data_IF_998833633511
#
_entry.id   IF_998833633511
#
_cell.length_a   1.000
_cell.length_b   1.000
_cell.length_c   1.000
_cell.angle_alpha   90.00
_cell.angle_beta   90.00
_cell.angle_gamma   90.00
#
_symmetry.space_group_name_H-M   'P 1'
#
loop_
_entity.id
_entity.type
_entity.pdbx_description
1 polymer ?
#
# COMPACT_ATOMS: atom_id res chain seq x y z
N UNK A 1 23.17 48.23 -42.20
CA UNK A 1 23.23 46.99 -41.95
C UNK A 1 22.82 46.84 -40.80
N UNK A 2 21.54 46.19 -40.40
CA UNK A 2 21.14 46.41 -38.92
C UNK A 2 21.19 45.01 -38.55
N UNK A 3 22.10 44.46 -37.75
CA UNK A 3 21.76 43.25 -37.20
C UNK A 3 20.80 42.50 -36.43
N UNK A 4 19.30 41.70 -36.76
CA UNK A 4 18.52 41.63 -36.26
C UNK A 4 19.17 40.15 -34.73
N UNK A 5 19.25 40.30 -33.56
CA UNK A 5 19.20 39.63 -32.73
C UNK A 5 18.10 38.51 -32.39
N UNK A 6 17.90 37.43 -33.28
CA UNK A 6 16.78 36.25 -32.56
C UNK A 6 17.10 36.05 -31.33
N UNK A 7 16.66 36.37 -30.05
CA UNK A 7 16.96 35.81 -28.97
C UNK A 7 15.51 34.70 -28.71
N UNK A 8 16.44 33.36 -28.96
CA UNK A 8 15.66 32.41 -28.95
C UNK A 8 15.20 32.10 -26.89
N UNK A 9 14.16 32.32 -26.97
CA UNK A 9 13.39 31.50 -26.41
C UNK A 9 13.69 29.90 -25.88
N UNK A 10 14.24 29.50 -25.12
CA UNK A 10 14.24 28.37 -24.95
C UNK A 10 13.38 27.66 -23.62
N UNK A 11 12.08 27.52 -24.30
CA UNK A 11 11.18 27.17 -23.25
C UNK A 11 11.93 25.58 -22.64
N UNK A 12 12.13 25.70 -21.20
CA UNK A 12 12.72 24.85 -20.78
C UNK A 12 11.32 24.10 -19.88
N UNK A 13 10.52 23.86 -20.36
CA UNK A 13 9.18 22.63 -20.02
C UNK A 13 10.01 22.24 -18.54
N UNK A 14 9.47 22.64 -17.46
CA UNK A 14 9.86 22.10 -16.50
C UNK A 14 9.01 21.04 -16.37
N UNK A 15 10.38 19.73 -15.87
CA UNK A 15 10.10 18.59 -16.14
C UNK A 15 8.89 18.53 -15.04
N UNK A 16 7.43 17.50 -14.94
CA UNK A 16 6.87 17.28 -14.02
C UNK A 16 7.51 15.98 -13.29
N UNK A 17 7.51 16.73 -12.10
CA UNK A 17 7.79 15.68 -10.83
C UNK A 17 6.78 14.52 -10.67
N UNK A 18 5.74 14.85 -11.08
CA UNK A 18 4.40 13.81 -10.98
C UNK A 18 4.37 12.56 -11.80
N UNK A 19 4.72 11.38 -11.09
CA UNK A 19 5.06 10.20 -11.70
C UNK A 19 3.66 10.10 -12.77
N UNK A 20 3.79 9.69 -13.96
CA UNK A 20 3.01 9.13 -14.99
C UNK A 20 3.21 7.79 -15.29
N UNK A 21 1.85 7.17 -15.85
CA UNK A 21 2.15 5.74 -16.67
C UNK A 21 2.18 6.33 -18.22
N UNK A 22 3.30 5.26 -19.15
CA UNK A 22 3.05 4.95 -20.18
C UNK A 22 3.21 3.54 -20.80
N UNK A 23 2.04 2.92 -21.42
CA UNK A 23 2.30 1.79 -21.80
C UNK A 23 2.06 0.91 -20.33
N UNK A 24 3.11 -0.14 -20.10
CA UNK A 24 3.79 -1.04 -19.11
C UNK A 24 4.48 -0.54 -18.55
N UNK A 25 4.77 0.88 -18.32
CA UNK A 25 6.27 1.60 -17.50
C UNK A 25 5.25 2.49 -16.69
N UNK A 26 5.93 3.01 -15.71
CA UNK A 26 5.88 4.16 -14.72
C UNK A 26 6.98 4.86 -15.48
N UNK A 27 7.01 6.25 -15.66
CA UNK A 27 7.51 7.10 -16.16
C UNK A 27 7.84 8.49 -14.76
N UNK A 28 9.08 8.80 -14.69
CA UNK A 28 9.18 10.28 -13.60
C UNK A 28 10.30 10.70 -14.17
N UNK A 29 10.17 12.31 -14.23
CA UNK A 29 11.08 13.06 -15.07
C UNK A 29 11.65 12.32 -16.17
N UNK A 30 10.57 12.11 -17.66
CA UNK A 30 10.73 11.87 -18.69
C UNK A 30 11.90 10.40 -18.58
N UNK A 31 11.70 10.02 -17.48
CA UNK A 31 12.89 8.23 -17.89
C UNK A 31 11.47 7.34 -17.21
N UNK A 32 11.63 5.94 -17.84
CA UNK A 32 11.40 4.56 -17.25
C UNK A 32 11.83 5.23 -15.34
N UNK A 33 10.29 4.44 -14.48
CA UNK A 33 10.85 4.81 -13.45
C UNK A 33 10.36 3.00 -12.37
N UNK A 34 11.51 2.50 -11.57
CA UNK A 34 11.61 1.85 -11.05
C UNK A 34 11.91 1.61 -9.58
N UNK A 35 11.32 1.10 -8.81
CA UNK A 35 11.84 1.05 -7.57
C UNK A 35 11.60 -0.10 -6.21
N UNK A 36 12.21 -0.02 -5.41
CA UNK A 36 11.89 -0.77 -3.85
C UNK A 36 11.28 0.09 -2.92
N UNK A 37 10.25 0.09 -2.35
CA UNK A 37 9.62 0.40 -1.60
C UNK A 37 9.46 -0.41 -0.08
N UNK A 38 8.44 -0.02 0.33
CA UNK A 38 8.09 -0.28 1.79
C UNK A 38 6.74 -0.03 2.24
N UNK A 39 5.61 -0.58 3.28
CA UNK A 39 5.14 -0.50 3.93
C UNK A 39 5.05 0.55 5.15
N UNK A 40 4.47 1.30 5.36
CA UNK A 40 4.62 2.13 6.39
C UNK A 40 2.89 2.71 7.33
N UNK A 41 1.99 1.46 7.28
CA UNK A 41 0.49 1.93 7.35
C UNK A 41 0.95 3.28 8.09
N UNK A 42 1.43 3.14 9.24
CA UNK A 42 0.87 3.92 10.50
C UNK A 42 1.59 5.25 10.24
N UNK A 43 1.88 5.52 9.14
CA UNK A 43 2.82 6.65 9.17
C UNK A 43 2.27 7.99 9.26
N UNK A 44 0.93 8.12 8.81
CA UNK A 44 0.11 9.27 8.74
C UNK A 44 0.06 9.52 11.03
N UNK A 45 -0.12 8.32 11.52
CA UNK A 45 -0.45 8.80 12.83
C UNK A 45 0.91 9.23 13.67
N UNK A 46 1.80 8.33 12.77
CA UNK A 46 3.44 8.78 12.90
C UNK A 46 4.07 10.07 13.08
N UNK A 47 3.53 10.85 12.10
CA UNK A 47 3.26 12.40 11.48
C UNK A 47 2.65 13.22 12.62
N UNK A 48 1.49 12.95 12.83
CA UNK A 48 0.55 13.80 13.74
C UNK A 48 1.35 14.47 15.14
N UNK A 49 0.58 15.36 15.72
CA UNK A 49 1.18 15.76 16.75
C UNK A 49 0.22 15.64 18.47
N UNK A 50 -0.81 14.30 17.54
CA UNK A 50 -1.47 13.59 18.43
C UNK A 50 -0.85 12.21 19.49
N UNK A 51 -1.68 11.87 19.85
CA UNK A 51 -1.70 10.01 20.42
C UNK A 51 -0.71 9.26 19.42
N UNK A 52 -0.02 8.80 19.69
CA UNK A 52 0.99 7.91 19.00
C UNK A 52 1.48 8.75 17.84
N UNK A 53 1.76 9.99 17.69
CA UNK A 53 2.77 10.87 16.78
C UNK A 53 4.03 10.83 17.44
N UNK A 54 5.05 10.79 16.50
CA UNK A 54 6.19 11.39 16.82
C UNK A 54 7.42 11.20 15.61
N UNK A 55 6.85 12.39 15.08
CA UNK A 55 7.82 13.53 13.85
C UNK A 55 9.10 13.46 13.75
N UNK A 56 10.09 13.07 15.01
CA UNK A 56 11.64 13.51 15.24
C UNK A 56 11.12 11.47 14.35
N UNK A 57 11.03 10.71 15.23
CA UNK A 57 10.64 9.14 15.24
C UNK A 57 10.51 9.10 13.31
N UNK A 58 9.50 9.62 13.08
CA UNK A 58 9.22 9.82 11.35
C UNK A 58 10.52 10.20 10.71
N UNK A 59 11.03 11.00 11.05
CA UNK A 59 12.44 11.79 9.81
C UNK A 59 13.82 11.18 10.03
N UNK A 60 13.93 10.45 11.00
CA UNK A 60 14.69 9.55 11.61
C UNK A 60 14.71 7.92 10.74
N UNK A 61 13.24 7.87 10.47
CA UNK A 61 12.74 6.61 9.69
C UNK A 61 12.81 6.65 8.24
N UNK A 62 12.49 7.98 7.71
CA UNK A 62 12.94 8.40 6.01
C UNK A 62 13.91 8.37 5.80
N UNK A 63 15.36 9.77 6.58
CA UNK A 63 16.13 9.52 6.23
C UNK A 63 17.10 7.89 6.26
N UNK A 64 16.25 7.35 7.42
CA UNK A 64 17.48 5.83 7.51
C UNK A 64 16.87 5.33 6.37
N UNK A 65 15.55 5.04 5.63
CA UNK A 65 15.23 4.62 4.79
C UNK A 65 15.79 5.19 3.20
N UNK A 66 15.64 6.21 3.30
CA UNK A 66 16.28 7.12 2.13
C UNK A 66 17.73 6.43 1.46
N UNK A 67 18.59 6.58 3.10
CA UNK A 67 19.97 6.33 3.07
C UNK A 67 20.65 5.00 2.41
N UNK A 68 19.30 3.54 3.05
CA UNK A 68 19.30 2.42 1.51
C UNK A 68 18.90 2.17 0.56
N UNK A 69 18.72 3.37 -0.03
CA UNK A 69 18.04 3.23 -1.27
C UNK A 69 16.41 3.17 -1.38
N UNK A 70 15.72 3.43 -0.50
CA UNK A 70 14.44 3.28 -0.30
C UNK A 70 13.76 4.86 -1.25
N UNK A 71 12.71 4.28 -2.38
CA UNK A 71 12.12 5.89 -2.33
C UNK A 71 10.76 5.77 -2.31
N UNK A 72 10.05 4.87 -2.17
CA UNK A 72 8.68 4.94 -2.71
C UNK A 72 8.03 4.18 -0.63
N UNK A 73 6.85 4.83 -0.28
CA UNK A 73 6.00 4.37 0.73
C UNK A 73 4.72 4.58 0.17
N UNK A 74 4.45 2.93 0.86
CA UNK A 74 2.88 2.57 0.77
C UNK A 74 2.43 2.75 2.23
N UNK A 75 1.65 3.28 2.25
CA UNK A 75 0.72 3.84 3.82
C UNK A 75 -1.01 4.26 3.44
N UNK A 76 -1.54 4.07 4.82
CA UNK A 76 -2.90 4.04 5.20
C UNK A 76 -2.94 5.93 5.66
N UNK A 77 -4.35 6.43 4.72
CA UNK A 77 -4.73 7.65 5.36
C UNK A 77 -5.01 7.73 6.62
N UNK A 78 -5.54 6.76 7.27
CA UNK A 78 -5.56 6.22 9.02
C UNK A 78 -6.46 5.47 9.09
N UNK A 79 -6.81 4.91 9.93
CA UNK A 79 -7.48 3.83 10.65
C UNK A 79 -9.13 4.43 10.66
N UNK A 80 -9.99 3.76 10.53
CA UNK A 80 -11.64 3.93 10.85
C UNK A 80 -11.87 3.22 12.18
N UNK A 81 -13.13 3.47 13.17
CA UNK A 81 -13.45 2.98 14.10
C UNK A 81 -14.27 1.75 13.38
N UNK A 82 -14.74 1.02 14.23
CA UNK A 82 -15.82 -0.28 14.35
C UNK A 82 -15.26 -1.81 14.15
N UNK A 83 -14.12 -1.73 14.33
CA UNK A 83 -13.52 -3.18 14.49
C UNK A 83 -14.41 -3.75 15.56
N UNK A 84 -14.00 -5.19 15.28
CA UNK A 84 -14.51 -6.24 16.23
C UNK A 84 -13.31 -6.95 17.03
N UNK A 85 -12.17 -6.45 16.45
CA UNK A 85 -10.81 -6.83 16.88
C UNK A 85 -10.99 -6.35 18.18
N UNK A 86 -9.72 -7.09 19.09
CA UNK A 86 -9.69 -6.86 20.69
C UNK A 86 -8.66 -5.86 20.50
N UNK A 87 -8.40 -5.49 19.46
CA UNK A 87 -6.55 -4.44 19.35
C UNK A 87 -6.96 -4.24 17.73
N UNK A 88 -7.76 -3.34 17.71
CA UNK A 88 -7.62 -2.12 16.33
C UNK A 88 -6.77 -1.79 16.01
N UNK A 89 -6.32 -0.80 15.27
CA UNK A 89 -5.61 0.06 14.71
C UNK A 89 -6.15 1.30 15.20
N UNK A 90 -5.63 2.18 16.01
CA UNK A 90 -5.37 3.28 16.70
C UNK A 90 -4.21 4.52 17.17
N UNK A 91 -4.48 5.87 16.93
CA UNK A 91 -6.20 6.45 16.94
C UNK A 91 -6.72 6.60 15.70
N UNK A 92 -8.03 6.66 15.62
CA UNK A 92 -8.78 6.90 14.62
C UNK A 92 -8.97 7.97 13.97
N UNK A 93 -8.72 7.44 12.34
CA UNK A 93 -9.34 9.05 11.19
C UNK A 93 -10.36 9.21 11.01
N UNK A 94 -12.03 8.38 11.34
CA UNK A 94 -12.89 8.53 11.73
C UNK A 94 -13.68 7.59 12.37
N UNK A 95 -14.30 8.56 13.77
CA UNK A 95 -15.10 7.91 14.11
C UNK A 95 -16.49 7.71 13.77
N UNK A 96 -16.92 8.48 13.00
CA UNK A 96 -18.29 8.00 12.43
C UNK A 96 -17.94 8.79 11.27
N UNK A 97 -19.01 8.32 9.80
CA UNK A 97 -18.27 8.53 8.38
C UNK A 97 -18.32 10.25 8.37
N UNK A 98 -17.87 10.66 7.41
CA UNK A 98 -17.49 12.07 7.58
C UNK A 98 -17.20 12.81 8.60
N UNK A 99 -16.97 11.94 10.08
CA UNK A 99 -15.95 12.94 11.53
C UNK A 99 -14.56 12.05 11.02
N UNK A 100 -14.37 13.34 10.58
CA UNK A 100 -12.33 13.16 10.20
C UNK A 100 -11.72 13.87 11.40
N UNK A 101 -10.69 13.04 11.66
CA UNK A 101 -9.44 13.75 12.97
C UNK A 101 -8.67 14.68 11.78
N UNK A 102 -8.88 15.99 12.12
CA UNK A 102 -7.28 16.69 11.71
C UNK A 102 -6.48 16.86 12.18
N UNK A 103 -6.20 16.13 13.34
CA UNK A 103 -4.76 15.75 13.73
C UNK A 103 -4.02 14.78 13.09
N UNK A 104 -4.93 13.61 12.33
CA UNK A 104 -4.06 12.54 11.52
C UNK A 104 -3.70 12.64 10.82
N UNK A 105 -5.22 13.79 9.84
CA UNK A 105 -4.88 14.31 8.02
C UNK A 105 -3.74 15.43 8.19
N UNK A 106 -3.33 16.50 9.42
CA UNK A 106 -2.44 16.97 9.81
C UNK A 106 -0.88 16.32 10.03
N UNK A 107 -1.04 14.92 10.57
CA UNK A 107 0.24 13.83 9.98
C UNK A 107 0.19 13.63 8.82
N UNK A 108 -0.42 13.17 8.21
CA UNK A 108 -0.37 13.07 6.84
C UNK A 108 0.21 13.99 5.74
N UNK A 109 -0.50 15.57 5.96
CA UNK A 109 0.11 16.56 5.40
C UNK A 109 1.47 16.60 5.66
N UNK A 110 2.26 15.97 6.96
CA UNK A 110 3.70 16.35 7.34
C UNK A 110 4.51 15.17 6.58
N UNK A 111 3.74 14.22 6.96
CA UNK A 111 4.55 12.66 5.89
C UNK A 111 4.98 13.26 4.32
N UNK A 112 3.68 13.67 4.01
CA UNK A 112 3.64 14.07 2.43
C UNK A 112 4.87 15.03 2.20
N UNK A 113 5.01 16.39 3.36
CA UNK A 113 5.74 17.62 3.16
C UNK A 113 7.12 16.74 3.03
N UNK A 114 7.32 16.03 3.92
CA UNK A 114 9.10 15.40 4.74
C UNK A 114 9.32 14.27 3.40
N UNK A 115 8.25 13.24 2.40
CA UNK A 115 8.72 12.72 1.93
C UNK A 115 9.11 13.81 0.36
N UNK A 116 8.69 14.98 -0.14
CA UNK A 116 8.93 15.84 -0.74
C UNK A 116 10.52 16.42 -0.28
N UNK A 117 10.41 16.50 0.60
CA UNK A 117 12.33 17.20 1.18
C UNK A 117 13.63 16.10 0.60
N UNK A 118 12.84 14.75 0.56
CA UNK A 118 13.47 13.40 0.70
C UNK A 118 13.70 13.08 -1.17
N UNK A 119 12.82 13.81 -1.36
CA UNK A 119 12.68 13.19 -3.12
C UNK A 119 12.30 11.66 -2.88
N UNK A 120 11.29 11.56 -2.10
CA UNK A 120 10.65 9.76 -2.00
C UNK A 120 9.47 9.87 -2.48
N UNK A 121 8.31 9.51 -2.78
CA UNK A 121 6.63 9.06 -3.41
C UNK A 121 6.19 8.32 -2.20
N UNK A 122 5.15 8.57 -2.35
CA UNK A 122 3.43 8.11 -1.56
C UNK A 122 2.95 7.55 -2.23
N UNK A 123 2.47 6.22 -2.09
CA UNK A 123 1.23 5.77 -2.62
C UNK A 123 0.38 5.53 -1.41
N UNK A 124 -1.06 5.91 -1.23
CA UNK A 124 -1.76 6.51 -0.27
C UNK A 124 -3.20 5.58 -0.52
N UNK A 125 -3.56 4.49 0.01
CA UNK A 125 -4.59 4.01 0.12
C UNK A 125 -5.85 4.31 1.49
N UNK A 126 -7.17 4.35 0.67
CA UNK A 126 -7.94 5.20 1.37
C UNK A 126 -9.13 4.53 2.47
N UNK A 127 -8.76 3.40 2.32
CA UNK A 127 -9.69 2.55 3.17
C UNK A 127 -9.23 0.93 3.13
N UNK A 128 -9.47 -0.01 3.79
CA UNK A 128 -9.15 -1.58 4.06
C UNK A 128 -10.73 -2.55 3.51
N UNK A 129 -10.44 -3.72 2.66
CA UNK A 129 -11.21 -4.85 3.25
C UNK A 129 -11.08 -5.01 4.24
N UNK A 130 -10.08 -5.38 5.44
CA UNK A 130 -9.94 -5.62 6.27
C UNK A 130 -10.39 -4.80 8.26
N UNK A 131 -10.86 -5.97 8.68
CA UNK A 131 -11.66 -4.89 10.11
C UNK A 131 -10.45 -4.12 10.96
N UNK A 132 -9.16 -4.51 11.02
CA UNK A 132 -8.19 -4.39 11.94
C UNK A 132 -7.87 -2.78 11.48
N UNK A 133 -8.32 -1.64 10.85
CA UNK A 133 -8.36 -0.69 10.61
C UNK A 133 -9.68 -0.24 10.43
N UNK A 134 -10.91 -0.61 10.62
CA UNK A 134 -12.17 -0.28 10.30
C UNK A 134 -12.57 -1.26 9.34
N UNK A 135 -12.35 -0.81 7.86
CA UNK A 135 -12.85 -1.55 7.15
C UNK A 135 -14.08 -1.17 6.39
N UNK A 136 -14.46 -2.26 5.33
CA UNK A 136 -16.19 -2.37 5.02
C UNK A 136 -17.33 -1.87 5.95
N UNK A 137 -16.94 -2.90 7.18
CA UNK A 137 -17.38 -3.09 8.80
C UNK A 137 -18.10 -1.36 9.44
N UNK A 138 -16.89 -0.77 9.28
CA UNK A 138 -17.38 0.72 9.57
C UNK A 138 -18.40 1.15 8.97
N UNK A 139 -18.47 0.97 7.20
CA UNK A 139 -19.78 1.66 6.20
C UNK A 139 -21.09 1.18 6.76
N UNK A 140 -21.05 -0.54 6.67
CA UNK A 140 -22.10 -1.15 6.91
C UNK A 140 -22.84 -1.04 8.20
N UNK A 141 -21.94 -1.07 9.53
CA UNK A 141 -22.82 -0.85 10.32
C UNK A 141 -24.01 0.43 10.58
N UNK A 142 -22.89 1.74 10.02
CA UNK A 142 -24.29 2.66 9.58
C UNK A 142 -25.61 2.44 8.62
N UNK A 143 -25.23 1.18 7.73
CA UNK A 143 -26.65 1.06 7.15
C UNK A 143 -26.94 0.07 7.57
N UNK A 144 -27.06 -0.16 8.99
CA UNK A 144 -28.15 -1.40 9.61
C UNK A 144 -27.53 -2.36 9.95
N UNK A 145 -26.38 -3.05 9.62
CA UNK A 145 -25.91 -4.19 9.34
C UNK A 145 -25.43 -5.11 10.85
N UNK A 146 -25.47 -4.26 11.68
CA UNK A 146 -24.71 -4.22 13.07
C UNK A 146 -23.59 -3.78 12.96
N UNK A 147 -23.11 -4.99 14.18
CA UNK A 147 -20.94 -4.72 14.06
C UNK A 147 -20.82 -6.00 13.29
N UNK A 148 -19.36 -5.62 12.65
CA UNK A 148 -18.63 -6.44 12.10
C UNK A 148 -18.53 -7.84 13.12
N UNK A 149 -18.41 -9.05 12.30
CA UNK A 149 -18.14 -10.11 13.24
C UNK A 149 -16.55 -10.13 12.97
N UNK A 150 -15.90 -10.51 14.57
CA UNK A 150 -14.63 -10.67 14.60
C UNK A 150 -14.37 -12.22 13.54
N UNK A 151 -12.98 -11.94 12.80
CA UNK A 151 -12.92 -12.74 11.94
C UNK A 151 -12.07 -13.86 12.75
N UNK A 152 -11.19 -13.50 14.00
CA UNK A 152 -10.47 -14.34 14.31
C UNK A 152 -10.80 -15.44 15.58
N UNK A 153 -12.58 -14.96 15.77
CA UNK A 153 -13.48 -16.44 16.71
C UNK A 153 -13.71 -17.43 15.42
N UNK A 154 -13.84 -18.95 16.29
CA UNK A 154 -14.43 -19.83 15.52
C UNK A 154 -15.48 -19.54 14.70
N UNK A 155 -15.21 -20.04 13.68
CA UNK A 155 -15.76 -19.93 12.65
C UNK A 155 -16.44 -18.22 11.90
N UNK A 156 -15.87 -17.11 12.71
CA UNK A 156 -15.86 -15.75 12.66
C UNK A 156 -15.04 -15.50 11.10
N UNK A 157 -14.25 -15.85 10.29
CA UNK A 157 -14.12 -15.62 9.31
C UNK A 157 -14.99 -15.57 7.85
N UNK A 158 -15.85 -16.90 8.10
CA UNK A 158 -16.71 -17.09 7.21
C UNK A 158 -18.05 -16.37 7.64
N UNK A 159 -18.09 -15.82 8.53
CA UNK A 159 -19.53 -14.65 9.12
C UNK A 159 -18.93 -13.16 8.61
N UNK A 160 -17.76 -13.20 8.37
CA UNK A 160 -16.83 -11.82 8.09
C UNK A 160 -17.26 -11.43 6.73
N UNK A 161 -16.40 -12.50 5.63
CA UNK A 161 -16.72 -12.66 4.50
C UNK A 161 -17.87 -12.46 4.02
N UNK A 162 -19.09 -13.19 4.64
CA UNK A 162 -20.79 -12.98 4.56
C UNK A 162 -21.43 -11.53 4.59
N UNK A 163 -20.66 -11.07 5.74
CA UNK A 163 -20.79 -9.79 5.99
C UNK A 163 -20.16 -8.61 5.13
N UNK A 164 -19.05 -8.98 4.79
CA UNK A 164 -18.39 -7.69 4.06
C UNK A 164 -18.93 -7.93 2.54
N UNK A 165 -19.29 -8.96 2.06
CA UNK A 165 -19.59 -9.02 0.72
C UNK A 165 -20.86 -8.26 0.34
N UNK A 166 -21.78 -7.47 1.45
CA UNK A 166 -22.72 -6.50 1.29
C UNK A 166 -22.29 -4.89 1.05
N UNK A 167 -21.03 -4.85 1.26
CA UNK A 167 -20.13 -3.30 1.03
C UNK A 167 -20.56 -2.54 -0.25
N UNK A 168 -20.28 -3.52 -1.27
CA UNK A 168 -20.38 -3.02 -2.71
C UNK A 168 -21.17 -3.22 -3.27
N UNK A 169 -22.73 -3.75 -2.79
CA UNK A 169 -24.24 -4.00 -3.21
C UNK A 169 -24.95 -2.84 -2.41
N UNK A 170 -24.53 -1.78 -1.41
CA UNK A 170 -24.91 -1.49 -0.23
C UNK A 170 -24.97 0.13 -0.78
N UNK A 171 -25.90 0.49 -1.77
CA UNK A 171 -25.37 2.39 -1.82
C UNK A 171 -25.48 3.24 -1.09
N UNK A 172 -25.75 3.18 0.37
CA UNK A 172 -25.64 4.45 1.41
C UNK A 172 -23.76 4.31 2.01
N UNK A 173 -23.88 2.34 2.17
CA UNK A 173 -22.24 2.70 2.13
C UNK A 173 -21.22 3.40 0.80
N UNK A 174 -21.64 2.50 -0.07
CA UNK A 174 -20.54 3.57 -1.12
C UNK A 174 -20.63 5.05 -1.29
N UNK A 175 -22.04 5.61 -0.69
CA UNK A 175 -22.16 7.56 -0.60
C UNK A 175 -21.00 7.94 -0.15
N UNK A 176 -21.67 7.07 1.78
CA UNK A 176 -20.39 7.68 2.72
C UNK A 176 -18.89 7.36 2.42
N UNK A 177 -18.80 6.16 1.54
CA UNK A 177 -17.19 6.14 1.19
C UNK A 177 -16.59 7.16 0.00
N UNK A 178 -17.53 7.64 -0.98
CA UNK A 178 -17.23 8.64 -1.97
C UNK A 178 -17.09 9.69 -1.15
N UNK A 179 -17.91 10.40 -0.58
CA UNK A 179 -17.87 11.47 0.50
C UNK A 179 -16.66 11.71 0.58
N UNK A 180 -15.95 10.45 1.67
CA UNK A 180 -14.98 10.20 2.68
C UNK A 180 -13.67 10.56 1.15
N UNK A 181 -13.83 9.89 0.01
CA UNK A 181 -13.06 10.26 -0.81
C UNK A 181 -12.76 11.64 -1.62
N UNK A 182 -13.79 12.30 -1.33
CA UNK A 182 -14.29 13.52 -2.11
C UNK A 182 -13.29 14.74 -0.84
N UNK A 183 -13.47 14.49 0.77
CA UNK A 183 -12.61 14.95 1.41
C UNK A 183 -11.03 14.87 1.73
N UNK A 184 -10.76 13.75 1.35
CA UNK A 184 -9.46 13.38 1.53
C UNK A 184 -8.56 13.72 -0.03
N UNK A 185 -9.23 13.47 -1.16
CA UNK A 185 -8.44 13.81 -2.16
C UNK A 185 -8.57 15.16 -2.59
N UNK A 186 -9.09 15.88 -2.22
CA UNK A 186 -9.99 17.17 -2.23
C UNK A 186 -8.78 18.12 -1.52
N UNK A 187 -8.04 17.90 -0.35
CA UNK A 187 -7.79 18.44 0.56
C UNK A 187 -6.19 18.89 -0.18
N UNK A 188 -6.17 20.56 1.33
CA UNK A 188 -5.08 21.08 1.34
C UNK A 188 -4.31 20.78 2.02
N UNK A 189 -3.39 20.60 1.65
CA UNK A 189 -1.85 20.47 2.74
C UNK A 189 -1.73 21.41 3.91
N UNK A 190 -1.54 21.42 4.59
CA UNK A 190 -1.19 22.48 5.69
C UNK A 190 0.11 22.51 6.02
N UNK A 191 0.71 22.43 5.74
CA UNK A 191 2.38 22.51 6.00
C UNK A 191 2.94 22.53 4.42
N UNK A 192 2.67 22.74 3.31
CA UNK A 192 3.08 22.78 2.05
C UNK A 192 2.05 24.08 1.34
N UNK A 193 0.71 24.06 1.95
CA UNK A 193 0.18 25.14 1.32
C UNK A 193 -0.69 24.59 -0.11
N UNK A 194 -0.05 23.50 -0.54
CA UNK A 194 -1.02 22.99 -2.07
C UNK A 194 -1.98 22.45 -1.89
N UNK A 195 -2.57 22.01 -2.97
CA UNK A 195 -3.71 21.17 -3.19
C UNK A 195 -3.24 19.58 -3.12
N UNK A 196 -3.59 18.63 -2.68
CA UNK A 196 -3.52 17.18 -3.10
C UNK A 196 -2.99 17.03 -4.00
N UNK A 197 -3.99 17.34 -4.70
CA UNK A 197 -3.24 16.82 -6.71
C UNK A 197 -2.29 18.08 -7.51
N UNK A 198 -1.89 18.72 -6.36
CA UNK A 198 -0.27 19.09 -7.24
C UNK A 198 0.93 18.85 -5.68
N UNK A 199 0.68 17.93 -5.16
CA UNK A 199 1.95 17.48 -4.39
C UNK A 199 2.68 16.45 -4.78
N UNK A 200 4.02 17.14 -5.41
CA UNK A 200 4.91 16.14 -6.37
C UNK A 200 5.58 14.72 -5.68
N UNK A 201 4.96 14.81 -4.23
CA UNK A 201 4.94 13.17 -3.49
C UNK A 201 4.27 12.35 -3.60
N UNK A 202 2.99 12.64 -3.91
CA UNK A 202 2.26 11.81 -4.12
C UNK A 202 2.32 11.18 -5.74
N UNK A 203 2.82 9.98 -5.33
CA UNK A 203 2.65 9.13 -6.75
C UNK A 203 1.08 8.45 -7.12
N UNK A 204 0.44 8.27 -5.90
CA UNK A 204 -1.21 7.12 -6.63
C UNK A 204 -1.92 7.60 -5.09
N UNK A 205 -3.22 7.46 -5.84
CA UNK A 205 -4.10 6.74 -4.97
C UNK A 205 -4.81 5.04 -5.23
N UNK A 206 -4.57 5.00 -3.97
CA UNK A 206 -5.27 3.48 -3.93
C UNK A 206 -6.50 3.48 -3.52
N UNK A 207 -7.61 2.97 -4.06
CA UNK A 207 -9.05 3.03 -3.47
C UNK A 207 -9.09 2.22 -2.32
N UNK A 208 -8.74 1.00 -2.18
CA UNK A 208 -8.71 0.39 -0.44
C UNK A 208 -7.07 -0.88 -0.67
N UNK A 209 -7.10 -1.08 0.98
CA UNK A 209 -5.55 -2.11 1.32
C UNK A 209 -6.45 -3.10 0.70
N UNK A 210 -6.32 -4.12 -0.01
CA UNK A 210 -7.13 -5.71 -0.27
C UNK A 210 -8.06 -5.77 -0.67
N UNK A 211 -9.26 -4.83 -1.54
CA UNK A 211 -10.26 -4.73 -1.95
C UNK A 211 -10.65 -6.32 -2.76
N UNK A 212 -11.89 -6.56 -1.83
CA UNK A 212 -12.41 -7.94 -2.39
C UNK A 212 -14.03 -7.86 -2.55
N UNK A 213 -14.24 -8.72 -3.67
CA UNK A 213 -15.87 -8.84 -3.17
C UNK A 213 -16.33 -9.66 -2.46
N UNK A 214 -15.67 -10.83 -2.09
CA UNK A 214 -15.93 -11.29 -0.69
C UNK A 214 -17.26 -12.22 -1.29
N UNK A 215 -17.71 -12.38 -2.28
CA UNK A 215 -18.20 -13.39 -2.95
C UNK A 215 -18.55 -13.12 -4.64
N UNK A 216 -18.42 -14.76 -4.95
CA UNK A 216 -17.90 -15.21 -6.15
C UNK A 216 -19.48 -14.21 -7.28
N UNK A 217 -20.55 -14.15 -7.27
CA UNK A 217 -21.50 -13.54 -7.51
C UNK A 217 -21.72 -12.45 -7.32
N UNK A 218 -20.53 -12.00 -6.61
CA UNK A 218 -21.23 -10.25 -6.37
C UNK A 218 -20.27 -9.30 -7.76
N UNK A 219 -21.29 -8.80 -8.48
CA UNK A 219 -21.11 -8.52 -10.24
C UNK A 219 -21.06 -6.76 -9.24
N UNK A 220 -21.61 -6.27 -8.10
CA UNK A 220 -21.28 -4.84 -8.04
C UNK A 220 -20.19 -4.56 -7.70
N UNK A 221 -19.21 -5.12 -7.42
CA UNK A 221 -17.80 -5.12 -6.82
C UNK A 221 -17.03 -4.23 -8.49
N UNK A 222 -17.16 -4.95 -8.94
CA UNK A 222 -16.48 -3.76 -10.60
C UNK A 222 -16.90 -2.53 -10.71
N UNK A 223 -18.04 -2.35 -10.48
CA UNK A 223 -18.88 -1.06 -10.67
C UNK A 223 -18.41 -0.10 -9.49
N UNK A 224 -18.29 -0.58 -8.48
CA UNK A 224 -17.80 0.37 -7.25
C UNK A 224 -16.20 0.73 -7.55
N UNK A 225 -15.00 -0.24 -7.75
CA UNK A 225 -14.44 -0.45 -8.21
C UNK A 225 -14.11 1.15 -9.52
N UNK A 226 -14.60 1.29 -10.73
CA UNK A 226 -15.03 1.76 -11.71
C UNK A 226 -15.73 3.34 -11.10
N UNK A 227 -16.57 3.17 -10.77
CA UNK A 227 -17.04 4.18 -9.70
C UNK A 227 -15.99 5.02 -8.83
N UNK A 228 -15.47 4.85 -7.60
CA UNK A 228 -14.39 5.12 -7.17
C UNK A 228 -13.32 5.94 -7.74
N UNK A 229 -12.37 4.71 -8.74
CA UNK A 229 -11.17 5.08 -9.55
C UNK A 229 -12.01 6.28 -10.45
N UNK A 230 -13.31 6.84 -11.10
CA UNK A 230 -13.22 7.73 -11.71
C UNK A 230 -13.92 8.94 -10.66
N UNK A 231 -14.07 8.94 -9.87
CA UNK A 231 -14.32 9.74 -8.62
C UNK A 231 -13.08 10.50 -8.37
N UNK A 232 -11.85 9.81 -7.92
CA UNK A 232 -10.45 9.77 -7.70
C UNK A 232 -10.04 10.89 -8.93
N UNK A 233 -10.35 10.60 -10.17
CA UNK A 233 -9.90 11.09 -11.58
C UNK A 233 -10.55 12.57 -11.64
N UNK A 234 -11.21 12.60 -11.29
CA UNK A 234 -12.64 13.66 -11.26
C UNK A 234 -12.00 14.96 -10.72
N UNK A 235 -11.27 14.46 -9.61
CA UNK A 235 -11.03 15.65 -8.25
C UNK A 235 -9.33 15.35 -8.47
N UNK A 236 -8.96 14.43 -8.72
CA UNK A 236 -6.97 14.84 -9.04
C UNK A 236 -6.96 13.77 -10.25
N UNK A 237 -6.46 14.47 -11.61
CA UNK A 237 -6.39 14.34 -13.02
C UNK A 237 -4.42 13.63 -12.92
N UNK A 238 -4.08 14.30 -11.85
CA UNK A 238 -2.22 14.06 -12.05
C UNK A 238 -2.08 13.17 -11.55
N UNK A 239 -2.37 12.46 -10.60
CA UNK A 239 -2.09 11.22 -9.92
C UNK A 239 -2.56 10.45 -9.97
N UNK A 240 -1.46 9.04 -10.02
CA UNK A 240 -1.85 7.46 -10.50
C UNK A 240 -3.07 7.33 -9.69
N UNK A 241 -4.01 6.29 -10.07
CA UNK A 241 -4.71 5.41 -9.41
C UNK A 241 -4.41 3.69 -9.72
N UNK A 242 -4.71 3.30 -8.67
CA UNK A 242 -4.71 2.13 -8.56
C UNK A 242 -5.69 1.20 -7.27
N UNK A 243 -5.97 -0.49 -7.65
CA UNK A 243 -7.20 -0.72 -6.91
C UNK A 243 -6.86 -0.66 -5.80
N UNK A 244 -5.36 -1.33 -5.24
CA UNK A 244 -4.75 -1.87 -4.21
C UNK A 244 -5.31 -3.37 -4.01
N UNK A 245 -5.49 -4.15 -4.93
CA UNK A 245 -6.14 -5.58 -4.93
C UNK A 245 -4.65 -6.29 -4.91
N UNK A 246 -4.75 -7.79 -4.37
CA UNK A 246 -3.76 -8.41 -4.09
C UNK A 246 -3.37 -9.23 -5.57
N UNK A 247 -4.64 -9.07 -6.77
CA UNK A 247 -4.83 -9.64 -7.81
C UNK A 247 -5.85 -10.47 -8.03
N UNK A 248 -5.46 -11.79 -8.46
CA UNK A 248 -6.95 -12.76 -8.72
C UNK A 248 -6.96 -13.49 -7.31
N UNK A 249 -6.25 -13.88 -6.39
CA UNK A 249 -6.94 -14.34 -4.92
C UNK A 249 -7.59 -13.00 -4.67
N UNK A 250 -7.07 -11.90 -4.46
CA UNK A 250 -8.04 -10.77 -3.72
C UNK A 250 -9.18 -10.63 -4.77
N UNK A 251 -9.53 -11.42 -6.38
CA UNK A 251 -11.05 -11.01 -7.03
C UNK A 251 -11.58 -12.44 -6.73
N UNK A 252 -11.22 -13.75 -5.65
CA UNK A 252 -12.00 -14.92 -5.67
C UNK A 252 -11.89 -16.03 -6.07
N UNK A 253 -10.50 -16.02 -6.82
CA UNK A 253 -9.38 -16.85 -7.90
C UNK A 253 -9.92 -16.61 -9.16
N UNK A 254 -10.74 -15.62 -9.55
CA UNK A 254 -11.39 -15.37 -10.98
C UNK A 254 -10.73 -14.14 -11.70
N UNK A 255 -9.36 -14.84 -12.71
CA UNK A 255 -8.63 -14.02 -13.15
C UNK A 255 -9.29 -12.76 -14.60
N UNK A 256 -10.59 -13.11 -14.87
CA UNK A 256 -11.22 -12.62 -15.00
C UNK A 256 -12.33 -11.25 -14.61
N UNK A 257 -12.02 -11.10 -13.04
CA UNK A 257 -12.76 -10.59 -12.31
C UNK A 257 -11.55 -9.67 -12.36
N UNK A 258 -10.21 -9.76 -12.11
CA UNK A 258 -9.16 -8.94 -11.96
C UNK A 258 -8.87 -8.28 -13.13
N UNK A 259 -8.97 -8.97 -14.27
CA UNK A 259 -8.82 -8.00 -15.92
C UNK A 259 -9.65 -7.46 -15.67
N UNK A 260 -11.15 -7.46 -15.53
CA UNK A 260 -12.40 -6.33 -15.78
C UNK A 260 -11.92 -5.47 -14.67
N UNK A 261 -11.26 -5.27 -13.23
CA UNK A 261 -11.42 -4.12 -12.53
C UNK A 261 -9.97 -3.63 -13.12
N UNK A 262 -9.11 -4.13 -13.57
CA UNK A 262 -7.97 -2.79 -14.18
C UNK A 262 -8.16 -3.18 -15.31
N UNK A 263 -9.01 -3.16 -15.99
CA UNK A 263 -9.04 -2.65 -17.28
C UNK A 263 -9.45 -1.14 -17.57
N UNK A 264 -10.70 -0.83 -16.37
CA UNK A 264 -10.60 0.41 -16.36
C UNK A 264 -9.65 1.70 -16.29
N UNK A 265 -10.37 2.35 -17.55
CA UNK A 265 -9.53 3.55 -17.99
C UNK A 265 -8.95 4.17 -16.75
N UNK A 266 -9.62 4.61 -15.31
CA UNK A 266 -9.27 5.39 -14.35
C UNK A 266 -8.01 4.55 -13.48
N UNK A 267 -8.24 3.22 -13.95
CA UNK A 267 -7.03 2.73 -12.97
C UNK A 267 -5.84 2.44 -13.79
N UNK A 268 -4.35 2.90 -13.27
CA UNK A 268 -3.48 3.18 -14.17
C UNK A 268 -2.43 1.98 -14.10
N UNK A 269 -2.00 1.13 -13.41
CA UNK A 269 -1.49 0.10 -12.88
C UNK A 269 -2.38 -0.79 -12.19
N UNK A 270 -1.75 -2.08 -12.18
CA UNK A 270 -1.62 -3.18 -11.61
C UNK A 270 -1.23 -3.56 -10.49
N UNK A 271 -1.73 -3.66 -9.98
CA UNK A 271 -1.59 -4.57 -8.18
C UNK A 271 -1.33 -5.70 -8.23
N UNK A 272 -0.31 -6.01 -6.89
CA UNK A 272 -0.57 -7.82 -6.66
C UNK A 272 0.12 -7.88 -5.17
N UNK A 273 -0.71 -8.62 -3.87
CA UNK A 273 0.00 -8.81 -2.85
C UNK A 273 0.67 -10.52 -3.09
N UNK A 274 1.57 -10.59 -1.84
CA UNK A 274 2.26 -11.98 -2.08
C UNK A 274 2.25 -12.49 -0.72
N UNK A 275 1.14 -13.32 -0.16
CA UNK A 275 1.62 -14.06 1.37
C UNK A 275 1.55 -15.35 1.28
N UNK A 276 2.91 -16.15 1.18
CA UNK A 276 3.07 -16.91 0.48
C UNK A 276 2.21 -18.21 2.19
N UNK A 277 2.51 -17.96 3.47
CA UNK A 277 2.60 -18.54 4.55
C UNK A 277 1.00 -18.55 4.43
N UNK A 278 -0.32 -17.06 4.17
CA UNK A 278 -1.41 -17.21 4.36
C UNK A 278 -1.80 -17.71 3.14
N UNK A 279 -1.67 -18.07 2.06
CA UNK A 279 -2.02 -18.78 1.13
C UNK A 279 -1.94 -20.36 1.28
N UNK A 280 -0.88 -20.59 2.07
CA UNK A 280 -0.89 -22.28 2.12
C UNK A 280 0.29 -22.57 1.19
N UNK A 281 1.20 -21.32 0.46
CA UNK A 281 2.71 -22.07 -0.45
C UNK A 281 3.35 -22.49 0.74
N UNK A 282 3.64 -21.99 1.64
CA UNK A 282 4.29 -22.65 3.31
C UNK A 282 3.51 -22.88 4.32
N UNK A 283 3.50 -24.31 4.78
CA UNK A 283 3.31 -24.51 6.07
C UNK A 283 3.79 -23.47 7.05
N UNK A 284 2.43 -22.98 7.83
CA UNK A 284 2.29 -21.96 8.68
C UNK A 284 2.81 -22.52 10.06
N UNK A 285 3.12 -23.67 10.36
CA UNK A 285 3.90 -24.55 11.60
C UNK A 285 5.34 -24.16 11.18
N UNK A 286 5.82 -24.38 9.87
CA UNK A 286 6.91 -24.48 9.57
C UNK A 286 6.98 -23.81 8.06
N UNK A 287 7.34 -22.27 8.46
CA UNK A 287 7.22 -21.73 7.27
C UNK A 287 9.03 -22.05 6.37
N UNK A 288 10.06 -22.22 7.34
CA UNK A 288 11.48 -22.51 6.56
C UNK A 288 11.33 -24.01 5.60
N UNK A 289 10.62 -24.69 6.37
CA UNK A 289 10.53 -25.85 4.94
C UNK A 289 9.46 -25.53 4.01
N UNK A 290 9.20 -24.55 3.96
CA UNK A 290 8.12 -23.95 2.23
C UNK A 290 8.55 -22.99 2.00
N UNK A 291 9.90 -22.81 1.69
CA UNK A 291 10.83 -21.36 0.90
C UNK A 291 11.21 -21.82 -0.18
N UNK A 292 11.31 -22.90 -1.02
CA UNK A 292 11.38 -22.91 -2.31
C UNK A 292 10.06 -23.36 -2.95
N UNK A 293 8.74 -23.68 -2.51
CA UNK A 293 7.50 -23.93 -2.90
C UNK A 293 7.77 -22.08 -2.74
N UNK A 294 7.24 -21.69 -1.75
CA UNK A 294 7.12 -20.03 -1.32
C UNK A 294 7.09 -19.21 -3.07
N UNK A 295 8.48 -19.31 -3.16
CA UNK A 295 9.34 -18.56 -4.56
C UNK A 295 9.03 -19.41 -5.15
N UNK A 296 8.70 -20.55 -5.64
CA UNK A 296 8.45 -20.86 -6.93
C UNK A 296 6.19 -20.51 -7.18
N UNK A 297 5.66 -20.85 -6.12
CA UNK A 297 4.07 -20.43 -6.60
C UNK A 297 4.26 -18.87 -6.72
N UNK A 298 4.81 -18.17 -5.95
CA UNK A 298 5.06 -16.58 -6.08
C UNK A 298 5.51 -16.40 -7.48
N UNK A 299 6.52 -17.13 -8.09
CA UNK A 299 7.30 -16.65 -9.20
C UNK A 299 5.83 -17.01 -10.40
N UNK A 300 5.03 -18.31 -10.26
CA UNK A 300 3.64 -18.65 -11.03
C UNK A 300 2.87 -17.29 -11.28
N UNK A 301 2.91 -17.10 -9.43
CA UNK A 301 1.43 -15.98 -9.67
C UNK A 301 2.03 -14.60 -10.22
N UNK A 302 3.23 -14.07 -9.91
CA UNK A 302 4.12 -13.08 -10.84
C UNK A 302 3.57 -13.41 -12.39
N UNK A 303 4.22 -14.14 -13.11
CA UNK A 303 3.91 -14.60 -14.36
C UNK A 303 2.69 -14.27 -14.83
N UNK A 304 1.47 -15.07 -14.33
CA UNK A 304 0.14 -14.70 -14.75
C UNK A 304 -0.41 -12.96 -14.93
N UNK A 305 0.49 -12.43 -13.99
CA UNK A 305 0.10 -10.93 -13.82
C UNK A 305 0.62 -10.16 -14.77
N UNK A 306 1.94 -10.37 -14.94
CA UNK A 306 2.38 -9.90 -16.07
C UNK A 306 2.07 -10.32 -17.73
N UNK A 307 1.61 -11.29 -17.48
CA UNK A 307 0.56 -11.79 -18.96
C UNK A 307 -0.55 -10.79 -19.01
N UNK A 308 -1.08 -10.50 -18.11
CA UNK A 308 -2.26 -9.54 -17.20
C UNK A 308 -2.11 -7.85 -17.89
N UNK A 309 -0.95 -7.61 -17.18
CA UNK A 309 -0.49 -6.36 -17.45
C UNK A 309 -0.06 -6.02 -19.00
N UNK A 310 0.60 -7.20 -19.84
CA UNK A 310 1.09 -7.22 -21.16
C UNK A 310 -0.56 -6.70 -22.09
N UNK A 311 -1.08 -7.27 -21.77
CA UNK A 311 -2.76 -7.81 -22.31
C UNK A 311 -3.50 -5.97 -22.04
N UNK A 312 -3.31 -5.76 -20.66
CA UNK A 312 -4.52 -4.34 -20.72
C UNK A 312 -3.16 -3.15 -20.92
N UNK A 313 -1.79 -3.41 -21.27
CA UNK A 313 -0.38 -2.24 -21.43
C UNK A 313 -0.49 -1.24 -20.33
N UNK A 314 -0.89 -1.93 -19.03
CA UNK A 314 -0.57 -1.28 -17.90
C UNK A 314 0.76 -1.38 -16.87
N UNK A 315 1.88 -1.10 -16.21
CA UNK A 315 2.67 -1.17 -15.39
C UNK A 315 2.00 -2.42 -14.32
N UNK A 316 2.71 -3.19 -13.70
CA UNK A 316 2.53 -4.26 -12.46
C UNK A 316 3.40 -3.25 -11.49
N UNK A 317 2.52 -3.88 -10.51
CA UNK A 317 3.22 -3.40 -9.12
C UNK A 317 3.25 -4.77 -8.00
N UNK A 318 4.25 -4.82 -7.51
CA UNK A 318 3.84 -6.38 -6.43
C UNK A 318 4.46 -5.01 -4.78
N UNK A 319 2.90 -4.92 -4.36
CA UNK A 319 3.04 -3.95 -3.28
C UNK A 319 2.96 -4.22 -2.09
N UNK A 320 2.51 -5.24 -1.64
CA UNK A 320 2.79 -6.05 -0.64
C UNK A 320 3.72 -7.61 -0.84
N UNK A 321 4.37 -7.97 0.32
CA UNK A 321 4.97 -9.48 0.02
C UNK A 321 5.73 -9.25 1.38
N UNK A 322 5.92 -10.25 2.53
CA UNK A 322 6.30 -11.08 3.20
C UNK A 322 6.63 -12.37 3.37
N UNK A 323 7.95 -12.25 4.22
CA UNK A 323 8.28 -13.83 4.90
C UNK A 323 8.38 -13.70 6.44
N UNK A 324 8.11 -14.39 6.99
CA UNK A 324 8.01 -14.26 8.59
C UNK A 324 9.36 -14.77 8.92
N UNK A 325 10.25 -14.46 10.29
CA UNK A 325 11.16 -14.83 10.85
C UNK A 325 11.36 -15.91 11.28
N UNK A 326 12.69 -17.02 11.26
CA UNK A 326 12.57 -17.93 11.98
C UNK A 326 11.68 -18.56 12.68
N UNK A 327 11.19 -19.89 12.48
CA UNK A 327 10.16 -21.04 12.93
C UNK A 327 9.06 -20.31 12.85
N UNK A 328 8.78 -18.56 12.57
CA UNK A 328 7.73 -18.80 12.75
C UNK A 328 7.44 -17.76 14.10
N UNK A 329 8.59 -17.48 14.84
CA UNK A 329 8.69 -16.72 16.09
C UNK A 329 8.71 -15.22 15.78
N UNK A 330 8.19 -14.04 16.76
CA UNK A 330 8.27 -12.35 15.96
C UNK A 330 9.29 -12.45 17.33
N UNK A 331 9.95 -11.03 16.85
CA UNK A 331 10.65 -10.46 17.65
C UNK A 331 11.85 -10.07 17.18
N UNK A 332 12.91 -9.21 17.62
CA UNK A 332 14.23 -8.67 16.78
C UNK A 332 15.30 -9.46 16.86
N UNK A 333 15.64 -10.55 17.57
CA UNK A 333 16.97 -11.68 17.82
C UNK A 333 16.37 -12.91 16.70
N UNK A 334 15.11 -12.61 16.48
CA UNK A 334 15.05 -14.08 15.54
C UNK A 334 15.60 -13.79 14.22
N UNK A 335 16.41 -15.23 13.82
CA UNK A 335 16.76 -14.90 12.49
C UNK A 335 15.85 -14.52 11.48
N UNK A 336 16.41 -14.01 10.17
CA UNK A 336 15.80 -13.38 9.01
C UNK A 336 15.87 -14.63 7.79
N UNK A 337 16.55 -15.95 8.08
CA UNK A 337 17.24 -16.58 6.51
C UNK A 337 16.22 -16.80 5.64
N UNK A 338 14.92 -17.10 6.07
CA UNK A 338 14.11 -17.50 4.57
C UNK A 338 13.67 -16.41 4.12
N UNK A 339 13.57 -15.52 5.34
CA UNK A 339 12.86 -14.14 4.54
C UNK A 339 13.91 -13.48 3.43
N UNK A 340 15.01 -13.36 4.16
CA UNK A 340 15.77 -12.96 2.82
C UNK A 340 16.45 -13.64 2.03
N UNK A 341 16.33 -15.11 1.84
CA UNK A 341 15.88 -15.90 0.53
C UNK A 341 14.63 -15.27 -0.21
N UNK A 342 13.64 -15.18 0.09
CA UNK A 342 12.30 -14.58 -0.13
C UNK A 342 12.26 -13.13 -0.85
N UNK A 343 12.87 -12.69 -0.19
CA UNK A 343 12.69 -10.99 -0.16
C UNK A 343 14.15 -10.80 -1.51
N UNK A 344 14.80 -11.84 -1.58
CA UNK A 344 16.07 -11.77 -3.00
C UNK A 344 15.63 -12.32 -3.98
N UNK A 345 14.39 -12.94 -4.30
CA UNK A 345 13.55 -13.43 -4.99
C UNK A 345 12.56 -12.93 -5.51
N UNK A 346 11.92 -11.87 -4.65
CA UNK A 346 10.64 -10.67 -5.29
C UNK A 346 11.55 -9.98 -5.21
N UNK A 347 12.90 -9.16 -5.03
CA UNK A 347 13.74 -8.14 -5.39
C UNK A 347 14.30 -8.67 -7.27
N UNK A 348 14.62 -9.94 -7.75
CA UNK A 348 15.64 -10.34 -8.75
C UNK A 348 14.38 -10.15 -9.77
N UNK A 349 12.91 -10.20 -9.24
CA UNK A 349 11.67 -9.99 -10.14
C UNK A 349 11.65 -8.78 -10.72
N UNK A 350 12.22 -7.58 -9.77
CA UNK A 350 11.46 -6.33 -10.21
C UNK A 350 13.32 -6.07 -11.26
N UNK A 351 14.55 -6.40 -10.20
CA UNK A 351 15.50 -5.82 -11.11
C UNK A 351 15.70 -6.45 -12.46
N UNK A 352 15.32 -7.93 -12.74
CA UNK A 352 15.32 -8.48 -14.15
C UNK A 352 14.34 -7.83 -14.80
N UNK A 353 13.01 -7.33 -14.41
CA UNK A 353 11.68 -6.75 -15.00
C UNK A 353 12.41 -5.44 -15.77
N UNK A 354 13.10 -4.69 -15.06
CA UNK A 354 14.14 -3.43 -15.47
C UNK A 354 14.66 -3.77 -16.63
N UNK A 355 15.42 -4.40 -16.48
CA UNK A 355 16.83 -4.75 -17.44
C UNK A 355 16.21 -5.11 -18.81
N UNK A 356 14.75 -6.03 -18.93
CA UNK A 356 14.34 -6.70 -19.71
C UNK A 356 13.02 -5.96 -20.49
N UNK A 357 12.88 -4.74 -19.59
CA UNK A 357 11.50 -3.67 -20.41
C UNK A 357 10.63 -4.46 -20.26
N UNK A 358 10.43 -5.81 -18.83
CA UNK A 358 8.69 -6.17 -18.57
C UNK A 358 8.14 -5.04 -17.89
N UNK A 359 6.70 -5.26 -17.34
CA UNK A 359 5.72 -4.40 -16.78
C UNK A 359 6.02 -4.39 -15.57
N UNK A 360 6.70 -4.97 -14.12
CA UNK A 360 6.95 -5.15 -13.22
C UNK A 360 7.56 -3.44 -13.09
N UNK A 361 7.00 -2.25 -12.52
CA UNK A 361 7.60 -1.60 -12.12
C UNK A 361 7.83 -1.11 -10.84
N UNK A 362 7.96 -2.07 -9.65
CA UNK A 362 8.37 -1.69 -8.14
C UNK A 362 7.95 -2.81 -7.59
N UNK A 363 8.33 -2.33 -6.79
CA UNK A 363 7.40 -3.47 -5.52
C UNK A 363 7.96 -2.29 -3.64
N UNK A 364 6.64 -3.14 -3.02
CA UNK A 364 6.93 -2.58 -1.44
C UNK A 364 6.69 -3.81 -0.26
N UNK A 365 7.83 -4.32 0.46
CA UNK A 365 7.97 -5.27 1.32
C UNK A 365 6.52 -4.74 2.23
N UNK A 366 6.16 -5.85 3.09
CA UNK A 366 5.40 -5.72 4.52
C UNK A 366 6.65 -5.64 5.44
N UNK A 367 6.94 -5.27 6.25
CA UNK A 367 6.81 -3.60 5.99
C UNK A 367 8.05 -2.77 7.08
N UNK A 368 8.11 -1.60 7.51
CA UNK A 368 8.75 -1.15 8.01
C UNK A 368 8.40 -0.89 9.53
N UNK A 369 9.59 -1.56 9.95
CA UNK A 369 9.70 -1.47 11.65
C UNK A 369 10.54 -0.55 12.21
N UNK A 370 11.60 -0.36 11.34
CA UNK A 370 12.68 0.54 11.39
C UNK A 370 13.40 0.55 13.08
N UNK A 371 13.56 1.77 13.57
CA UNK A 371 13.76 1.64 14.89
C UNK A 371 13.01 1.35 16.06
N UNK A 372 11.85 0.96 15.90
CA UNK A 372 10.67 0.87 16.64
C UNK A 372 10.94 -0.51 16.84
N UNK A 373 10.53 -0.91 18.45
CA UNK A 373 10.91 -2.31 19.07
C UNK A 373 9.30 -2.57 19.70
N UNK A 374 9.55 -4.15 19.80
CA UNK A 374 8.19 -4.53 19.90
C UNK A 374 8.35 -4.67 21.72
N UNK A 375 7.37 -4.35 22.68
CA UNK A 375 7.37 -4.64 24.19
C UNK A 375 7.06 -6.08 24.03
N UNK A 376 6.18 -6.37 23.92
CA UNK A 376 5.48 -7.65 23.78
C UNK A 376 4.49 -8.49 22.40
N UNK A 377 4.01 -9.48 22.51
CA UNK A 377 3.29 -9.74 21.50
C UNK A 377 2.29 -9.19 20.77
N UNK A 378 1.59 -8.31 21.67
CA UNK A 378 0.17 -8.02 21.85
C UNK A 378 0.66 -6.64 21.55
N UNK A 379 0.61 -5.54 20.84
CA UNK A 379 0.57 -3.70 20.48
C UNK A 379 -0.58 -3.59 21.71
N UNK A 380 0.16 -2.14 22.48
CA UNK A 380 -0.56 -1.95 23.44
C UNK A 380 -0.50 -0.10 23.77
N UNK A 381 -1.87 0.41 23.71
CA UNK A 381 -1.59 2.09 23.56
C UNK A 381 0.09 2.68 24.19
N UNK A 382 0.94 3.24 23.36
CA UNK A 382 1.82 4.07 23.58
C UNK A 382 3.09 2.74 23.67
N UNK A 383 2.67 1.83 22.67
CA UNK A 383 4.34 0.91 22.68
C UNK A 383 4.60 1.66 20.87
N UNK A 384 5.36 1.59 20.46
CA UNK A 384 6.05 1.53 19.45
C UNK A 384 5.11 1.03 18.12
N UNK A 385 4.52 1.63 17.01
CA UNK A 385 3.71 1.73 16.05
C UNK A 385 5.17 0.79 14.85
N UNK A 386 4.88 -0.68 14.59
CA UNK A 386 5.17 -1.20 13.70
C UNK A 386 4.62 -1.77 12.34
N UNK A 387 5.19 -2.47 11.32
CA UNK A 387 4.20 -2.51 10.47
C UNK A 387 3.45 -3.71 10.54
N UNK A 388 3.53 -4.84 11.58
CA UNK A 388 2.84 -5.64 11.84
C UNK A 388 1.37 -4.97 12.85
N UNK A 389 0.24 -4.87 11.83
CA UNK A 389 -0.94 -4.51 12.69
C UNK A 389 -1.02 -5.10 14.01
N UNK A 390 -1.86 -3.59 14.80
CA UNK A 390 -1.78 -4.33 16.61
C UNK A 390 -2.48 -5.56 17.16
N UNK A 391 -3.42 -6.33 16.26
CA UNK A 391 -3.95 -7.63 16.23
C UNK A 391 -3.17 -8.53 16.11
N UNK A 392 -1.71 -8.51 15.04
CA UNK A 392 -0.83 -9.29 15.13
C UNK A 392 0.00 -9.01 15.89
N UNK A 393 0.65 -10.58 16.31
CA UNK A 393 2.06 -10.85 16.81
C UNK A 393 3.28 -9.73 16.24
N UNK A 394 3.56 -8.77 17.21
CA UNK A 394 4.44 -7.63 16.88
C UNK A 394 6.00 -8.17 16.72
N UNK A 395 6.13 -7.56 15.94
CA UNK A 395 7.68 -8.36 15.39
C UNK A 395 8.00 -9.35 14.67
N UNK A 396 6.88 -9.36 14.21
CA UNK A 396 6.48 -11.05 12.75
C UNK A 396 6.99 -10.68 11.70
N UNK A 397 6.36 -9.57 10.69
CA UNK A 397 7.23 -9.15 9.57
C UNK A 397 7.91 -8.20 9.49
N UNK A 398 7.96 -7.53 10.39
CA UNK A 398 8.29 -6.00 10.42
C UNK A 398 9.91 -6.53 9.89
N UNK A 399 10.59 -5.23 9.44
CA UNK A 399 11.85 -5.30 9.09
C UNK A 399 12.55 -3.69 9.58
N UNK A 400 13.55 -4.16 10.81
CA UNK A 400 13.97 -3.65 11.89
C UNK A 400 15.65 -2.72 11.50
N UNK A 401 15.78 -1.77 11.65
CA UNK A 401 17.15 -1.62 11.48
C UNK A 401 18.26 -2.32 12.10
N UNK A 402 18.18 -2.75 13.01
CA UNK A 402 19.41 -4.29 13.52
C UNK A 402 19.02 -5.64 12.26
N UNK A 403 17.71 -5.63 11.61
CA UNK A 403 17.86 -7.03 10.34
C UNK A 403 18.91 -6.70 9.14
N UNK A 404 20.26 -6.66 10.12
CA UNK A 404 21.75 -6.54 9.09
C UNK A 404 21.89 -7.22 7.28
N UNK A 405 20.64 -8.40 7.63
CA UNK A 405 21.02 -8.96 6.54
C UNK A 405 20.19 -8.49 5.16
N UNK A 406 19.03 -8.54 6.12
CA UNK A 406 17.74 -7.90 5.27
C UNK A 406 18.17 -6.63 4.32
N UNK A 407 18.46 -6.05 5.31
CA UNK A 407 19.21 -4.27 5.03
C UNK A 407 20.12 -4.56 3.79
N UNK A 408 21.16 -5.03 3.96
CA UNK A 408 22.16 -5.38 3.00
C UNK A 408 21.73 -5.59 1.37
N UNK A 409 20.94 -7.03 2.18
CA UNK A 409 19.76 -7.29 0.65
C UNK A 409 19.46 -5.91 -0.23
N UNK A 410 18.23 -5.42 0.63
CA UNK A 410 17.44 -4.02 -0.16
C UNK A 410 18.48 -2.74 -0.73
N UNK A 411 19.94 -2.51 0.23
CA UNK A 411 20.58 -1.77 -0.24
C UNK A 411 21.56 -2.33 -1.61
N UNK A 412 21.53 -3.84 -1.55
CA UNK A 412 21.76 -4.21 -3.15
C UNK A 412 21.09 -3.86 -4.27
N UNK A 413 20.20 -4.17 -4.39
CA UNK A 413 18.89 -4.38 -5.18
C UNK A 413 18.45 -2.82 -5.47
N UNK A 414 17.96 -1.59 -4.50
CA UNK A 414 17.92 -0.69 -4.75
C UNK A 414 18.92 0.25 -5.44
N UNK A 415 20.26 0.03 -5.37
CA UNK A 415 21.62 0.23 -6.39
C UNK A 415 21.13 -0.14 -7.28
N UNK A 416 21.28 -1.18 -7.92
CA UNK A 416 21.12 -2.22 -9.55
C UNK A 416 19.75 -1.42 -10.01
N UNK A 417 18.30 -1.54 -9.39
CA UNK A 417 17.58 -0.72 -10.24
C UNK A 417 17.57 0.81 -10.38
N UNK A 418 18.44 1.40 -9.83
CA UNK A 418 18.74 2.75 -9.98
C UNK A 418 19.72 2.87 -10.97
N UNK A 419 20.39 1.82 -11.56
CA UNK A 419 21.10 1.98 -12.67
C UNK A 419 20.85 2.30 -14.18
#
# INVERSE_FOLDING_TARGET
MAAIIISGCSNSATESKIITQEGTRLIKNGKPYHYIGTNMWYASILGSEGEGGNRERLCKELDHLKSIGITNIRMATGPDAGSALANPAKPYLQTAPGELNDTILQGLDFVIAELEKRKMDAVIYLNNAWDWSGGYGFYLKECGYGDSPNANEEGGYNRYVDYCANFSREPKAIEMYYNYIKAIVSRKNSITGRSYKDEPAIMAWQLCNEPRPFAKENKAFAKWISGAAALIKSIDPNHLVSTGSEGYIGCELDIMLCEEIHADKNIDYLTIHIWPVNWGWAPRSNPDSGIENACKESGAYIAEHIELAKRLNKPLVIEEFGYSRKDNISGTDIPTDSRDIFYHYIFEQVKSSAEEGKPIAGCNFWGWGGNGRPRDLVWQPGDDYLSDPPHEPQGWYSVFDCDTSTIAIIKEYTKAITK
#
